data_IF_168069779131
#
_entry.id   IF_168069779131
#
_cell.length_a   1.000
_cell.length_b   1.000
_cell.length_c   1.000
_cell.angle_alpha   90.00
_cell.angle_beta   90.00
_cell.angle_gamma   90.00
#
_symmetry.space_group_name_H-M   'P 1'
#
loop_
_entity.id
_entity.type
_entity.pdbx_description
1 polymer ?
#
# COMPACT_ATOMS: atom_id res chain seq x y z
N UNK A 1 6.98 7.74 14.54
CA UNK A 1 8.26 7.25 13.23
C UNK A 1 8.09 6.08 13.18
N UNK A 2 8.80 5.55 11.87
CA UNK A 2 9.17 4.34 11.41
C UNK A 2 10.60 3.98 12.22
N UNK A 3 11.34 2.58 11.95
CA UNK A 3 12.39 2.49 11.68
C UNK A 3 13.08 3.08 10.66
N UNK A 4 12.88 3.62 9.63
CA UNK A 4 13.77 4.27 8.52
C UNK A 4 13.06 5.86 8.49
N UNK A 5 12.59 6.44 9.60
CA UNK A 5 12.09 7.72 9.77
C UNK A 5 11.36 8.18 8.86
N UNK A 6 10.11 7.17 8.04
CA UNK A 6 8.64 7.36 7.84
C UNK A 6 7.41 7.81 8.86
N UNK A 7 7.14 8.75 8.44
CA UNK A 7 5.83 9.85 9.00
C UNK A 7 4.35 9.18 8.25
N UNK A 8 4.51 9.61 6.96
CA UNK A 8 3.35 9.47 6.63
C UNK A 8 2.96 8.16 5.09
N UNK A 9 2.00 7.85 4.74
CA UNK A 9 1.67 6.54 3.79
C UNK A 9 0.86 7.11 2.85
N UNK A 10 1.42 6.98 2.07
CA UNK A 10 0.52 6.98 0.37
C UNK A 10 -0.31 6.13 0.05
N UNK A 11 -1.40 5.57 -0.26
CA UNK A 11 -2.75 4.35 -0.48
C UNK A 11 -3.35 4.64 -1.57
N UNK A 12 -2.49 3.70 -2.81
CA UNK A 12 -2.93 3.52 -4.19
C UNK A 12 -4.33 2.70 -4.36
N UNK A 13 -5.37 2.77 -4.69
CA UNK A 13 -6.29 1.91 -4.81
C UNK A 13 -6.73 1.87 -6.48
N UNK A 14 -6.68 0.10 -7.09
CA UNK A 14 -7.33 0.10 -8.67
C UNK A 14 -8.65 0.03 -8.10
N UNK A 15 -8.87 0.64 -9.06
CA UNK A 15 -10.86 0.66 -9.23
C UNK A 15 -11.68 -0.66 -9.49
N UNK A 16 -10.96 -1.24 -10.28
CA UNK A 16 -11.59 -2.63 -10.97
C UNK A 16 -11.20 -3.46 -9.79
N UNK A 17 -9.77 -3.68 -10.04
CA UNK A 17 -9.30 -4.50 -8.66
C UNK A 17 -9.63 -4.94 -7.09
N UNK A 18 -9.78 -3.29 -6.97
CA UNK A 18 -9.12 -3.00 -5.55
C UNK A 18 -8.47 -3.45 -5.17
N UNK A 19 -6.83 -3.86 -6.00
CA UNK A 19 -5.88 -4.15 -5.32
C UNK A 19 -5.02 -2.46 -4.93
N UNK A 20 -4.89 -2.85 -3.78
CA UNK A 20 -3.71 -1.53 -2.94
C UNK A 20 -2.33 -1.82 -3.05
N UNK A 21 -1.58 -0.62 -3.82
CA UNK A 21 -0.30 -0.39 -3.13
C UNK A 21 -0.28 0.64 -2.12
N UNK A 22 0.84 0.47 -1.11
CA UNK A 22 1.32 1.30 -0.41
C UNK A 22 2.57 1.85 -0.02
N UNK A 23 3.20 2.94 -0.23
CA UNK A 23 4.20 3.54 -0.28
C UNK A 23 4.20 4.73 1.54
N UNK A 24 5.43 4.26 1.82
CA UNK A 24 5.86 4.98 3.01
C UNK A 24 6.95 6.28 2.87
N UNK A 25 6.58 7.37 3.41
CA UNK A 25 7.04 8.69 3.02
C UNK A 25 7.84 9.17 4.51
N UNK A 26 8.69 10.08 5.00
CA UNK A 26 9.18 11.37 5.61
C UNK A 26 8.60 12.03 5.82
N UNK A 27 8.38 13.15 4.14
CA UNK A 27 7.45 13.78 4.33
C UNK A 27 6.35 13.67 3.41
N UNK A 28 5.02 14.91 3.67
CA UNK A 28 3.90 14.85 2.38
C UNK A 28 4.66 15.28 1.51
N UNK A 29 5.45 15.94 1.47
CA UNK A 29 5.79 16.64 0.14
C UNK A 29 6.91 15.74 -1.14
N UNK A 30 6.99 14.56 -0.66
CA UNK A 30 7.77 12.87 -1.04
C UNK A 30 6.62 12.37 -2.07
N UNK A 31 5.09 12.63 -1.45
CA UNK A 31 3.76 11.99 -2.05
C UNK A 31 3.96 12.74 -3.85
N UNK A 32 4.44 13.89 -3.89
CA UNK A 32 4.97 13.62 -5.16
C UNK A 32 5.50 12.58 -6.04
N UNK A 33 7.15 12.69 -5.39
CA UNK A 33 8.47 12.02 -5.95
C UNK A 33 7.98 10.30 -5.92
N UNK A 34 6.90 10.03 -5.59
CA UNK A 34 6.63 8.91 -5.19
C UNK A 34 5.24 8.64 -6.78
N UNK A 35 4.17 9.35 -6.50
CA UNK A 35 3.38 9.59 -7.95
C UNK A 35 4.45 9.79 -8.93
N UNK A 36 5.62 10.66 -8.92
CA UNK A 36 6.53 11.68 -9.62
C UNK A 36 7.69 10.64 -9.53
N UNK A 37 8.20 9.68 -9.68
CA UNK A 37 8.90 8.44 -10.28
C UNK A 37 7.90 7.51 -11.02
N UNK A 38 6.59 8.30 -11.63
CA UNK A 38 6.22 8.51 -12.62
C UNK A 38 5.63 10.18 -12.86
N UNK A 39 6.27 11.28 -13.06
CA UNK A 39 6.29 12.62 -13.30
C UNK A 39 5.61 13.36 -12.47
N UNK A 40 5.54 14.49 -12.19
CA UNK A 40 5.75 16.01 -11.39
C UNK A 40 4.27 16.39 -11.14
N UNK A 41 3.74 16.23 -10.05
CA UNK A 41 2.17 16.54 -10.15
C UNK A 41 1.56 18.64 -10.38
N UNK A 42 0.76 18.55 -11.09
CA UNK A 42 0.21 20.11 -11.21
C UNK A 42 1.25 20.83 -12.11
N UNK A 43 1.72 20.72 -12.86
CA UNK A 43 2.08 21.65 -14.22
C UNK A 43 1.94 21.32 -15.49
N UNK A 44 1.29 22.21 -16.53
CA UNK A 44 0.92 21.93 -17.71
C UNK A 44 1.37 19.91 -18.42
N UNK A 45 2.91 19.94 -18.16
CA UNK A 45 3.33 18.74 -17.93
C UNK A 45 3.00 17.52 -18.19
N UNK A 46 2.14 17.35 -16.75
CA UNK A 46 1.51 16.07 -16.29
C UNK A 46 0.44 16.13 -17.02
N UNK A 47 -0.40 16.96 -17.69
CA UNK A 47 -1.42 16.73 -18.36
C UNK A 47 -1.03 16.30 -19.84
N UNK A 48 0.35 17.07 -20.18
CA UNK A 48 0.91 16.48 -21.70
C UNK A 48 0.93 15.05 -21.71
N UNK A 49 1.70 14.74 -20.64
CA UNK A 49 2.06 13.11 -20.48
C UNK A 49 1.01 12.22 -20.25
N UNK A 50 0.25 12.67 -19.85
CA UNK A 50 -1.19 11.91 -19.38
C UNK A 50 -1.99 11.70 -20.64
N UNK A 51 -2.40 12.79 -21.31
CA UNK A 51 -3.01 13.02 -22.87
C UNK A 51 -1.94 12.14 -23.90
N UNK A 52 -0.48 12.16 -23.67
CA UNK A 52 0.18 11.28 -24.71
C UNK A 52 0.25 9.98 -24.41
N UNK A 53 -0.29 8.85 -23.32
CA UNK A 53 0.21 7.91 -22.65
C UNK A 53 -1.81 7.36 -22.98
N UNK A 54 -2.77 8.45 -23.06
CA UNK A 54 -3.90 7.97 -23.50
C UNK A 54 -4.84 7.78 -21.50
N UNK A 55 -3.79 8.31 -20.65
CA UNK A 55 -4.66 8.28 -19.28
C UNK A 55 -5.44 9.37 -19.25
N UNK A 56 -6.48 9.23 -18.58
CA UNK A 56 -7.27 10.45 -18.22
C UNK A 56 -7.13 10.36 -17.08
N UNK A 57 -6.86 11.19 -16.46
CA UNK A 57 -6.64 12.27 -15.23
C UNK A 57 -7.91 13.20 -14.66
N UNK A 58 -8.37 12.50 -14.07
CA UNK A 58 -9.30 12.83 -13.12
C UNK A 58 -8.39 13.63 -11.73
N UNK A 59 -8.96 14.91 -11.52
CA UNK A 59 -8.73 15.15 -10.43
C UNK A 59 -10.31 15.47 -9.38
N UNK A 60 -10.14 14.41 -8.44
CA UNK A 60 -11.54 14.51 -7.32
C UNK A 60 -11.80 16.31 -7.54
N UNK A 61 -13.09 16.31 -7.59
CA UNK A 61 -13.74 17.42 -7.27
C UNK A 61 -13.80 17.86 -6.04
N UNK A 62 -13.33 19.25 -5.35
CA UNK A 62 -13.79 19.38 -4.41
C UNK A 62 -15.01 19.55 -3.55
N UNK A 63 -15.33 18.71 -2.64
CA UNK A 63 -17.03 18.12 -2.14
C UNK A 63 -16.98 17.25 -2.49
N UNK A 64 -16.80 16.11 -3.18
CA UNK A 64 -17.57 14.58 -3.57
C UNK A 64 -16.83 13.93 -2.53
N UNK A 65 -17.64 13.35 -1.69
CA UNK A 65 -17.10 12.40 -0.75
C UNK A 65 -17.55 11.08 -1.60
N UNK A 66 -18.48 11.19 -2.44
CA UNK A 66 -18.24 9.23 -2.98
C UNK A 66 -17.03 9.12 -3.72
N UNK A 67 -16.03 9.43 -4.47
CA UNK A 67 -15.03 9.03 -4.79
C UNK A 67 -13.84 8.89 -4.13
N UNK A 68 -13.84 9.47 -2.84
CA UNK A 68 -12.58 9.34 -1.86
C UNK A 68 -13.60 8.37 -0.77
N UNK A 69 -14.91 7.82 -0.77
CA UNK A 69 -15.21 7.20 0.40
C UNK A 69 -14.27 5.62 0.83
N UNK A 70 -14.47 5.29 -1.14
CA UNK A 70 -13.29 3.96 -1.53
C UNK A 70 -11.85 3.87 -0.98
N UNK A 71 -10.99 5.18 -0.93
CA UNK A 71 -9.62 5.62 -0.44
C UNK A 71 -9.68 5.18 0.67
N UNK A 72 -10.51 5.81 1.46
CA UNK A 72 -10.89 6.49 3.13
C UNK A 72 -11.60 5.26 3.75
N UNK A 73 -12.15 4.46 3.52
CA UNK A 73 -12.67 2.96 3.75
C UNK A 73 -11.20 2.19 3.80
N UNK A 74 -10.56 2.03 2.70
CA UNK A 74 -9.54 1.37 2.82
C UNK A 74 -8.26 1.56 3.53
N UNK A 75 -8.23 2.73 3.58
CA UNK A 75 -7.14 3.00 4.87
C UNK A 75 -7.46 3.16 6.02
N UNK A 76 -8.56 3.10 6.39
CA UNK A 76 -8.85 2.92 7.54
C UNK A 76 -8.96 1.60 8.17
N UNK A 77 -9.25 0.53 6.91
CA UNK A 77 -9.36 -0.81 7.44
C UNK A 77 -7.47 -1.10 7.08
N UNK A 78 -6.88 -0.98 6.59
CA UNK A 78 -5.52 -1.07 6.95
C UNK A 78 -4.88 -0.35 8.15
N UNK A 79 -5.10 0.78 8.66
CA UNK A 79 -4.34 1.20 9.57
C UNK A 79 -4.97 0.62 11.00
N UNK A 80 -6.32 0.16 11.03
CA UNK A 80 -6.82 -0.93 11.81
C UNK A 80 -5.99 -2.18 12.12
N UNK A 81 -6.55 -2.78 11.11
CA UNK A 81 -5.61 -4.03 10.97
C UNK A 81 -4.45 -4.42 11.48
N UNK A 82 -3.37 -3.20 10.58
CA UNK A 82 -1.95 -2.92 11.31
C UNK A 82 -1.86 -2.60 12.99
N UNK A 83 -2.91 -1.80 13.08
CA UNK A 83 -2.72 -1.31 15.00
C UNK A 83 -3.15 -3.01 15.68
N UNK A 84 -3.89 -3.65 14.85
CA UNK A 84 -4.10 -5.15 15.45
C UNK A 84 -3.22 -6.06 15.56
N UNK A 85 -2.73 -6.42 14.62
CA UNK A 85 -1.36 -7.04 14.49
C UNK A 85 -0.30 -6.59 15.35
N UNK A 86 0.26 -5.22 15.31
CA UNK A 86 1.26 -4.78 16.31
C UNK A 86 0.74 -5.32 17.91
N UNK A 87 -0.73 -4.90 18.73
CA UNK A 87 -0.67 -5.36 19.56
C UNK A 87 -0.78 -6.61 19.82
N UNK A 88 -1.45 -7.83 18.58
CA UNK A 88 -1.65 -9.02 18.60
C UNK A 88 0.50 -9.90 19.14
N UNK A 89 1.15 -9.27 18.21
CA UNK A 89 2.53 -9.66 17.83
C UNK A 89 3.19 -9.01 19.26
N UNK A 90 2.46 -8.30 20.16
CA UNK A 90 3.20 -7.35 21.03
C UNK A 90 4.79 -6.33 20.95
N UNK A 91 4.35 -5.91 19.29
CA UNK A 91 5.35 -5.50 18.53
C UNK A 91 5.21 -4.12 18.79
N UNK A 92 6.49 -3.11 19.03
CA UNK A 92 6.90 -2.21 19.20
C UNK A 92 6.24 -1.05 18.23
N UNK A 93 5.81 -0.20 18.34
CA UNK A 93 5.26 1.39 17.43
C UNK A 93 6.03 1.63 16.31
N UNK A 94 7.34 1.71 16.51
CA UNK A 94 7.86 1.90 15.10
C UNK A 94 7.67 0.71 13.91
N UNK A 95 7.45 -0.24 14.60
CA UNK A 95 7.49 -1.23 13.10
C UNK A 95 5.89 -1.30 12.25
N UNK A 96 5.18 -0.08 12.61
CA UNK A 96 3.29 0.39 11.96
C UNK A 96 4.27 0.36 10.25
N UNK A 97 5.27 0.29 10.02
CA UNK A 97 5.02 0.70 8.66
C UNK A 97 5.20 -1.03 8.12
N UNK A 98 5.98 -1.89 8.65
CA UNK A 98 5.79 -3.20 8.53
C UNK A 98 4.68 -3.87 8.68
N UNK A 99 4.07 -3.70 9.35
CA UNK A 99 2.50 -3.99 9.36
C UNK A 99 1.81 -3.48 8.73
N UNK A 100 1.72 -2.07 8.30
CA UNK A 100 0.63 -1.91 6.94
C UNK A 100 1.29 -2.69 6.15
N UNK A 101 2.10 -3.01 5.53
CA UNK A 101 2.85 -3.44 4.10
C UNK A 101 2.55 -5.06 4.49
N UNK A 102 2.68 -5.54 5.51
CA UNK A 102 2.40 -6.87 5.39
C UNK A 102 0.64 -7.20 5.79
N UNK A 103 0.20 -6.44 6.24
CA UNK A 103 -1.78 -6.36 6.22
C UNK A 103 -2.06 -6.28 4.52
N UNK A 104 -1.68 -4.84 3.69
CA UNK A 104 -1.77 -5.00 2.89
C UNK A 104 -1.37 -5.84 1.66
N UNK A 105 -0.26 -6.84 1.87
CA UNK A 105 -0.21 -7.63 1.07
C UNK A 105 -0.88 -9.15 1.14
N UNK A 106 -0.94 -9.30 2.52
CA UNK A 106 -2.06 -10.17 2.76
C UNK A 106 -3.58 -9.89 2.71
N UNK A 107 -3.94 -8.62 2.19
CA UNK A 107 -5.51 -8.65 2.09
C UNK A 107 -5.61 -8.53 0.54
N UNK A 108 -4.25 -8.42 -0.16
CA UNK A 108 -4.76 -7.99 -1.68
C UNK A 108 -4.41 -9.74 -2.22
N UNK A 109 -4.36 -10.67 -1.05
CA UNK A 109 -4.35 -12.35 -1.76
C UNK A 109 -4.91 -12.51 -0.82
N UNK A 110 -5.82 -12.61 -0.06
CA UNK A 110 -6.42 -13.33 1.11
C UNK A 110 -7.95 -12.51 0.76
N UNK A 111 -7.98 -11.57 0.80
CA UNK A 111 -9.40 -10.96 0.90
C UNK A 111 -10.37 -10.76 -0.63
N UNK A 112 -11.40 -11.84 -0.52
CA UNK A 112 -12.14 -12.60 -2.06
C UNK A 112 -13.01 -11.19 -2.38
N UNK A 113 -13.17 -10.60 -3.31
CA UNK A 113 -14.21 -9.66 -4.07
C UNK A 113 -15.09 -10.49 -4.14
N UNK A 114 -16.55 -10.56 -3.28
CA UNK A 114 -17.54 -11.30 -3.43
C UNK A 114 -17.95 -11.01 -5.11
N UNK A 115 -17.95 -9.91 -5.91
CA UNK A 115 -18.19 -9.79 -6.97
C UNK A 115 -18.08 -10.71 -8.30
N UNK A 116 -16.69 -10.81 -8.00
CA UNK A 116 -15.80 -11.60 -8.82
C UNK A 116 -15.50 -13.38 -8.10
N UNK A 117 -15.79 -13.33 -7.08
CA UNK A 117 -15.05 -14.62 -6.33
C UNK A 117 -13.84 -14.51 -6.58
N UNK A 118 -12.76 -13.78 -6.39
CA UNK A 118 -11.44 -13.49 -6.74
C UNK A 118 -10.57 -12.40 -5.98
N UNK A 119 -9.48 -12.79 -5.81
CA UNK A 119 -8.66 -11.93 -4.86
C UNK A 119 -8.11 -10.93 -5.97
N UNK A 120 -7.84 -9.39 -5.00
CA UNK A 120 -7.44 -8.34 -5.58
C UNK A 120 -6.47 -9.07 -6.48
N UNK A 121 -5.35 -9.75 -5.96
CA UNK A 121 -3.79 -10.25 -6.50
C UNK A 121 -4.33 -11.49 -7.54
N UNK A 122 -5.41 -11.90 -7.98
CA UNK A 122 -6.20 -13.08 -9.06
C UNK A 122 -6.52 -11.99 -10.51
N UNK A 123 -7.03 -10.81 -9.78
CA UNK A 123 -7.72 -9.85 -10.68
C UNK A 123 -6.38 -9.28 -11.28
N UNK A 124 -5.61 -8.70 -10.80
CA UNK A 124 -4.44 -7.93 -11.53
C UNK A 124 -3.42 -8.93 -12.32
N UNK A 125 -3.54 -10.12 -11.64
CA UNK A 125 -2.10 -10.89 -11.86
C UNK A 125 -2.59 -11.94 -13.44
N UNK A 126 -3.88 -12.52 -13.33
CA UNK A 126 -4.35 -13.72 -13.57
C UNK A 126 -4.38 -15.21 -12.85
N UNK A 127 -3.21 -14.89 -12.12
CA UNK A 127 -3.04 -16.30 -11.20
C UNK A 127 -3.01 -16.12 -9.89
N UNK A 128 -3.94 -17.20 -9.25
CA UNK A 128 -3.86 -18.06 -7.69
C UNK A 128 -2.92 -17.35 -6.94
N UNK A 129 -2.78 -16.45 -6.03
CA UNK A 129 -1.72 -16.81 -5.17
C UNK A 129 -1.36 -17.49 -4.27
N UNK A 130 -0.14 -17.97 -4.26
CA UNK A 130 0.68 -18.94 -3.20
C UNK A 130 0.61 -17.95 -2.30
N UNK A 131 -0.19 -19.08 -0.55
CA UNK A 131 -0.20 -18.88 0.26
C UNK A 131 0.63 -19.55 1.20
N UNK A 132 1.45 -20.58 0.78
CA UNK A 132 1.69 -21.62 1.54
C UNK A 132 3.26 -21.07 2.23
N UNK A 133 3.62 -19.72 2.01
CA UNK A 133 4.47 -18.77 2.56
C UNK A 133 4.49 -18.24 3.59
N UNK A 134 3.04 -18.20 4.02
CA UNK A 134 2.33 -16.73 5.22
C UNK A 134 2.51 -17.40 6.43
N UNK A 135 3.29 -16.33 7.03
CA UNK A 135 3.76 -17.01 8.63
C UNK A 135 3.06 -15.87 9.69
N UNK A 136 2.57 -15.75 10.57
CA UNK A 136 2.30 -14.71 11.50
C UNK A 136 3.24 -13.79 11.87
N UNK A 137 2.47 -12.65 11.82
CA UNK A 137 2.89 -11.25 11.72
C UNK A 137 3.64 -11.50 13.32
N UNK A 138 5.36 -11.37 13.19
CA UNK A 138 6.23 -11.21 14.84
C UNK A 138 6.05 -12.81 14.80
N UNK A 139 5.98 -13.69 13.98
CA UNK A 139 7.45 -14.86 13.82
C UNK A 139 8.50 -15.06 14.16
N UNK A 140 9.20 -15.87 14.79
CA UNK A 140 10.63 -16.00 14.76
C UNK A 140 10.90 -16.39 13.03
N UNK A 141 12.01 -15.89 12.90
CA UNK A 141 12.88 -15.88 11.86
C UNK A 141 14.45 -16.13 11.81
N UNK A 142 14.93 -16.73 11.23
CA UNK A 142 16.46 -16.48 10.75
C UNK A 142 16.97 -16.13 9.55
N UNK A 143 17.57 -14.93 10.09
CA UNK A 143 17.81 -13.95 9.16
C UNK A 143 19.32 -14.71 8.04
N UNK A 144 18.88 -15.28 7.18
CA UNK A 144 20.08 -15.67 5.92
C UNK A 144 21.08 -14.34 6.12
N UNK A 145 22.38 -14.51 6.15
CA UNK A 145 23.44 -13.67 6.82
C UNK A 145 23.69 -13.34 5.03
N UNK A 146 23.39 -12.67 4.41
CA UNK A 146 24.09 -12.26 3.15
C UNK A 146 24.78 -10.78 3.41
N UNK A 147 25.55 -10.71 4.60
CA UNK A 147 26.55 -9.86 4.36
C UNK A 147 26.05 -7.99 4.69
N UNK A 148 25.17 -7.85 4.06
CA UNK A 148 24.68 -6.44 3.91
C UNK A 148 23.62 -5.54 4.95
N UNK A 149 22.70 -6.71 5.96
CA UNK A 149 21.56 -6.13 6.46
C UNK A 149 21.86 -6.31 8.18
N UNK A 150 23.06 -6.47 8.57
CA UNK A 150 22.98 -7.31 10.00
C UNK A 150 22.73 -6.09 10.76
N UNK A 151 22.99 -4.26 10.39
CA UNK A 151 22.49 -3.78 11.31
C UNK A 151 21.39 -2.95 11.77
N UNK A 152 20.66 -3.58 10.54
CA UNK A 152 19.03 -3.31 10.52
C UNK A 152 17.65 -3.50 11.32
N UNK A 153 18.27 -4.08 12.73
CA UNK A 153 16.71 -4.87 13.05
C UNK A 153 17.00 -4.02 14.59
#
# INVERSE_FOLDING_TARGET
ESVNGKKYILVIVDDYSRFTWVKFLRLKDETPMFIINGTEFVNQTLRDYYEEVGISHETSVARSPQQNGVVERRNRTLIEAARTMLIYARAPLFLWAEAVATVCFTQNRSNIRLRHEKTPYELMHGKQPDLSYFHVFGALCYPTNDGENVRKL
#
